data_IF_418579202674
#
_entry.id   IF_418579202674
#
_cell.length_a   1.000
_cell.length_b   1.000
_cell.length_c   1.000
_cell.angle_alpha   90.00
_cell.angle_beta   90.00
_cell.angle_gamma   90.00
#
_symmetry.space_group_name_H-M   'P 1'
#
loop_
_entity.id
_entity.type
_entity.pdbx_description
1 polymer ?
#
# COMPACT_ATOMS: atom_id res chain seq x y z
N UNK A 1 2.76 6.51 14.30
CA UNK A 1 4.22 6.37 12.85
C UNK A 1 4.82 7.88 12.66
N UNK A 2 5.14 8.38 13.82
CA UNK A 2 5.71 9.56 13.81
C UNK A 2 7.28 9.68 12.96
N UNK A 3 8.18 8.80 13.98
CA UNK A 3 9.63 8.06 13.60
C UNK A 3 9.16 7.98 11.29
N UNK A 4 8.54 7.17 11.17
CA UNK A 4 8.42 6.86 9.64
C UNK A 4 8.43 8.08 8.66
N UNK A 5 7.99 9.54 9.29
CA UNK A 5 8.25 10.64 8.55
C UNK A 5 9.18 11.92 8.24
N UNK A 6 9.79 11.06 9.31
CA UNK A 6 11.37 11.55 9.67
C UNK A 6 12.01 11.72 8.41
N UNK A 7 12.80 12.22 7.66
CA UNK A 7 13.68 12.38 6.73
C UNK A 7 13.31 12.49 5.11
N UNK A 8 14.24 12.35 4.25
CA UNK A 8 13.83 13.26 2.55
C UNK A 8 12.75 12.56 2.34
N UNK A 9 12.16 11.30 2.37
CA UNK A 9 11.21 10.26 2.38
C UNK A 9 10.72 9.64 2.98
N UNK A 10 10.50 10.96 3.64
CA UNK A 10 9.45 10.19 5.08
C UNK A 10 7.77 10.26 5.18
N UNK A 11 7.52 11.14 3.40
CA UNK A 11 5.75 10.96 3.61
C UNK A 11 5.98 9.73 2.83
N UNK A 12 6.98 9.10 1.84
CA UNK A 12 6.64 8.13 1.38
C UNK A 12 6.47 6.73 1.75
N UNK A 13 7.54 6.67 3.07
CA UNK A 13 7.71 5.46 3.93
C UNK A 13 6.91 5.14 4.66
N UNK A 14 5.94 6.37 5.69
CA UNK A 14 4.98 6.02 6.49
C UNK A 14 3.81 5.93 5.31
N UNK A 15 3.71 6.08 4.50
CA UNK A 15 2.85 5.49 3.35
C UNK A 15 3.10 4.34 3.00
N UNK A 16 3.89 3.99 2.30
CA UNK A 16 4.29 2.38 2.61
C UNK A 16 3.78 1.73 3.17
N UNK A 17 4.07 1.60 4.77
CA UNK A 17 3.83 1.57 6.14
C UNK A 17 2.71 1.65 6.46
N UNK A 18 2.32 2.06 6.27
CA UNK A 18 0.43 2.50 6.79
C UNK A 18 -0.18 1.56 5.55
N UNK A 19 0.37 1.24 4.60
CA UNK A 19 -0.34 0.93 3.31
C UNK A 19 -0.40 -1.22 3.90
N UNK A 20 0.99 -1.13 4.16
CA UNK A 20 1.47 -2.21 4.22
C UNK A 20 0.29 -3.33 5.85
N UNK A 21 0.55 -2.10 6.81
CA UNK A 21 -0.20 -2.31 7.80
C UNK A 21 -1.62 -2.62 7.52
N UNK A 22 -2.34 -1.51 6.86
CA UNK A 22 -4.02 -1.95 6.63
C UNK A 22 -4.39 -2.63 5.75
N UNK A 23 -3.36 -3.03 4.44
CA UNK A 23 -3.99 -4.14 3.31
C UNK A 23 -3.24 -5.47 4.13
N UNK A 24 -2.80 -5.52 4.69
CA UNK A 24 -1.69 -7.18 4.95
C UNK A 24 -0.72 -6.92 3.58
N UNK A 25 -0.25 -5.65 2.91
CA UNK A 25 0.90 -6.28 1.67
C UNK A 25 2.32 -6.75 2.37
N UNK A 26 2.50 -7.79 1.82
CA UNK A 26 4.02 -8.06 1.50
C UNK A 26 4.78 -7.22 1.49
N UNK A 27 6.31 -6.98 1.73
CA UNK A 27 7.26 -5.68 0.79
C UNK A 27 7.22 -6.15 -0.54
N UNK A 28 6.96 -7.40 -0.68
CA UNK A 28 7.68 -7.63 -2.58
C UNK A 28 6.40 -6.84 -3.17
N UNK A 29 5.20 -6.83 -2.36
CA UNK A 29 4.00 -6.33 -3.21
C UNK A 29 3.93 -4.82 -3.07
N UNK A 30 4.34 -4.36 -1.84
CA UNK A 30 4.27 -2.79 -1.91
C UNK A 30 5.68 -2.22 -2.83
N UNK A 31 6.70 -2.90 -3.03
CA UNK A 31 7.75 -2.90 -4.36
C UNK A 31 7.35 -2.63 -5.49
N UNK A 32 6.40 -3.54 -5.76
CA UNK A 32 5.63 -3.61 -7.06
C UNK A 32 4.00 -3.22 -7.14
N UNK A 33 3.71 -2.14 -6.28
CA UNK A 33 3.11 -1.08 -6.80
C UNK A 33 2.62 -0.44 -8.04
N UNK A 34 2.05 -0.51 -8.82
CA UNK A 34 1.90 0.61 -9.77
C UNK A 34 0.97 1.66 -9.72
N UNK A 35 1.22 2.59 -10.30
CA UNK A 35 -0.75 3.42 -10.46
C UNK A 35 -1.91 3.01 -10.74
N UNK A 36 -1.61 2.12 -11.66
CA UNK A 36 -2.88 1.36 -12.10
C UNK A 36 -3.59 0.37 -10.84
N UNK A 37 -2.56 0.01 -10.14
CA UNK A 37 -3.58 -0.42 -8.76
C UNK A 37 -4.47 0.41 -7.73
N UNK A 38 -4.24 1.79 -7.90
CA UNK A 38 -4.75 2.67 -7.07
C UNK A 38 -6.05 3.43 -7.98
N UNK A 39 -7.21 3.24 -7.38
CA UNK A 39 -8.23 3.83 -7.64
C UNK A 39 -8.41 5.09 -6.78
N UNK A 40 -7.73 6.62 -6.64
CA UNK A 40 -7.76 7.39 -6.39
C UNK A 40 -9.01 8.19 -6.30
N UNK A 41 -10.18 8.21 -7.30
CA UNK A 41 -11.41 8.40 -6.84
C UNK A 41 -12.55 7.64 -6.18
N UNK A 42 -12.33 6.44 -6.77
CA UNK A 42 -13.38 5.47 -5.84
C UNK A 42 -12.76 5.28 -4.29
N UNK A 43 -11.77 5.35 -4.07
CA UNK A 43 -11.17 5.34 -3.00
C UNK A 43 -10.36 3.71 -2.39
N UNK A 44 -9.95 3.41 -3.57
CA UNK A 44 -9.83 1.71 -3.72
C UNK A 44 -8.05 1.11 -4.42
N UNK A 45 -7.89 0.21 -3.73
CA UNK A 45 -6.51 -0.49 -3.52
C UNK A 45 -6.19 -1.76 -4.29
N UNK A 46 -5.72 -2.37 -5.28
CA UNK A 46 -5.85 -3.73 -6.07
C UNK A 46 -4.84 -4.60 -5.37
N UNK A 47 -4.51 -5.31 -4.35
CA UNK A 47 -3.55 -6.03 -3.95
C UNK A 47 -3.21 -6.70 -4.90
N UNK A 48 -2.22 -6.65 -5.55
CA UNK A 48 -1.88 -7.93 -6.27
C UNK A 48 -1.38 -8.64 -5.88
N UNK A 49 -1.23 -10.17 -4.89
CA UNK A 49 -0.52 -11.20 -4.36
C UNK A 49 0.06 -11.96 -5.33
N UNK A 50 1.70 -12.39 -4.97
CA UNK A 50 2.36 -12.49 -5.82
C UNK A 50 2.75 -14.35 -5.17
N UNK A 51 2.50 -14.67 -4.00
CA UNK A 51 2.11 -16.01 -3.64
C UNK A 51 1.16 -16.92 -3.26
N UNK A 52 0.30 -17.10 -4.48
CA UNK A 52 -0.57 -18.75 -4.06
C UNK A 52 -1.76 -17.66 -3.22
N UNK A 53 -1.86 -16.09 -3.10
CA UNK A 53 -3.27 -15.26 -2.61
C UNK A 53 -3.44 -15.22 -4.10
N UNK A 54 -4.77 -14.84 -3.35
CA UNK A 54 -6.36 -13.90 -4.01
C UNK A 54 -5.72 -12.80 -4.26
N UNK A 55 -5.83 -11.87 -5.61
CA UNK A 55 -5.34 -10.32 -5.68
C UNK A 55 -6.99 -10.21 -5.17
N UNK A 56 -6.86 -8.69 -4.55
CA UNK A 56 -8.58 -8.94 -3.74
C UNK A 56 -8.06 -6.76 -3.76
N UNK A 57 -9.35 -6.59 -4.02
CA UNK A 57 -9.57 -4.89 -4.11
C UNK A 57 -10.05 -4.62 -2.91
N UNK A 58 -8.94 -3.61 -1.86
CA UNK A 58 -9.25 -3.17 -0.76
C UNK A 58 -9.50 -1.57 -0.34
N UNK A 59 -10.74 -1.38 0.34
CA UNK A 59 -10.89 0.25 -0.09
C UNK A 59 -9.68 1.15 1.09
N UNK A 60 -9.29 2.42 0.74
CA UNK A 60 -8.62 3.25 0.87
C UNK A 60 -8.63 4.11 2.32
N UNK A 61 -10.53 3.98 2.25
CA UNK A 61 -11.28 5.13 3.52
C UNK A 61 -11.33 3.88 4.92
N UNK A 62 -10.79 4.45 6.07
CA UNK A 62 -11.42 3.92 7.00
C UNK A 62 -11.44 5.12 8.19
#
# INVERSE_FOLDING_TARGET
>A
MQAARQGPTGERDYCLILLAFRHGMRISELLDLHYHDLDLHEGRVNVRRLKNGFSTIHPLRF
#
